data_IF_021197367743
#
_entry.id   IF_021197367743
#
_cell.length_a   1.000
_cell.length_b   1.000
_cell.length_c   1.000
_cell.angle_alpha   90.00
_cell.angle_beta   90.00
_cell.angle_gamma   90.00
#
_symmetry.space_group_name_H-M   'P 1'
#
loop_
_entity.id
_entity.type
_entity.pdbx_description
1 polymer ?
#
# COMPACT_ATOMS: atom_id res chain seq x y z
N UNK A 1 1.03 -45.26 -26.43
CA UNK A 1 1.85 -44.05 -26.00
C UNK A 1 1.19 -42.59 -25.48
N UNK A 2 0.52 -42.39 -27.06
CA UNK A 2 -0.33 -41.47 -27.76
C UNK A 2 -0.99 -41.12 -26.50
N UNK A 3 -1.97 -42.36 -25.94
CA UNK A 3 -3.06 -41.79 -25.14
C UNK A 3 -2.81 -41.42 -23.79
N UNK A 4 -1.53 -41.88 -23.13
CA UNK A 4 -0.71 -41.87 -21.86
C UNK A 4 -0.18 -39.74 -21.80
N UNK A 5 0.29 -39.86 -22.86
CA UNK A 5 0.76 -38.50 -22.97
C UNK A 5 -0.28 -37.03 -22.64
N UNK A 6 -1.04 -37.72 -23.13
CA UNK A 6 -2.34 -36.27 -23.04
C UNK A 6 -3.10 -36.91 -21.89
N UNK A 7 -3.17 -37.94 -20.97
CA UNK A 7 -3.80 -38.12 -19.37
C UNK A 7 -2.32 -37.06 -18.55
N UNK A 8 -1.32 -37.18 -19.05
CA UNK A 8 -0.21 -36.56 -18.09
C UNK A 8 -0.17 -34.60 -18.61
N UNK A 9 -1.11 -34.25 -19.87
CA UNK A 9 -1.14 -32.94 -19.95
C UNK A 9 -1.85 -32.28 -19.53
N UNK A 10 -3.12 -33.37 -18.97
CA UNK A 10 -4.32 -32.84 -18.52
C UNK A 10 -4.08 -32.64 -16.84
N UNK A 11 -3.32 -33.91 -16.39
CA UNK A 11 -2.59 -33.27 -14.61
C UNK A 11 -2.62 -32.25 -13.99
N UNK A 12 -1.82 -31.59 -14.91
CA UNK A 12 -0.55 -30.37 -14.36
C UNK A 12 -1.36 -28.93 -14.23
N UNK A 13 -3.06 -29.27 -14.44
CA UNK A 13 -3.52 -28.35 -14.73
C UNK A 13 -3.99 -27.29 -13.22
N UNK A 14 -4.15 -28.36 -11.87
CA UNK A 14 -5.07 -28.07 -11.17
C UNK A 14 -4.10 -27.41 -10.29
N UNK A 15 -2.64 -27.41 -10.18
CA UNK A 15 -1.27 -26.52 -8.99
C UNK A 15 -1.85 -24.82 -9.28
N UNK A 16 -2.85 -24.50 -8.86
CA UNK A 16 -3.18 -22.96 -8.72
C UNK A 16 -3.01 -23.24 -7.07
N UNK A 17 -1.91 -23.01 -6.88
CA UNK A 17 -1.28 -22.26 -5.21
C UNK A 17 -1.73 -20.62 -5.10
N UNK A 18 -2.46 -20.56 -5.30
CA UNK A 18 -2.56 -18.91 -4.89
C UNK A 18 -3.10 -18.48 -3.83
N UNK A 19 -2.21 -18.47 -2.72
CA UNK A 19 -2.91 -17.49 -1.50
C UNK A 19 -2.98 -16.15 -1.94
N UNK A 20 -3.82 -15.75 -2.74
CA UNK A 20 -4.01 -14.22 -2.60
C UNK A 20 -3.83 -13.56 -1.92
N UNK A 21 -2.76 -13.11 -1.68
CA UNK A 21 -1.53 -12.03 -0.72
C UNK A 21 -2.62 -10.82 -1.11
N UNK A 22 -3.80 -10.52 0.26
CA UNK A 22 -4.52 -9.34 -0.36
C UNK A 22 -3.22 -8.24 -0.09
N UNK A 23 -3.24 -7.60 -1.49
CA UNK A 23 -2.85 -6.13 -1.50
C UNK A 23 -3.49 -4.88 -0.79
N UNK A 24 -4.27 -5.29 0.05
CA UNK A 24 -5.22 -4.46 0.80
C UNK A 24 -4.81 -4.79 1.92
N UNK A 25 -4.40 -3.48 2.79
CA UNK A 25 -4.04 -3.60 4.39
C UNK A 25 -5.30 -4.33 5.11
N UNK A 26 -4.65 -5.02 6.40
CA UNK A 26 -5.93 -5.62 6.75
C UNK A 26 -6.64 -4.17 7.45
N UNK A 27 -5.90 -3.18 8.04
CA UNK A 27 -6.38 -2.11 8.45
C UNK A 27 -8.09 -1.59 7.54
N UNK A 28 -8.13 -1.53 6.28
CA UNK A 28 -9.38 -1.68 5.15
C UNK A 28 -10.79 -2.50 5.92
N UNK A 29 -10.52 -3.80 6.92
CA UNK A 29 -11.31 -4.80 7.18
C UNK A 29 -12.43 -4.20 7.79
N UNK A 30 -12.11 -2.57 8.60
CA UNK A 30 -13.26 -1.68 9.43
C UNK A 30 -12.97 -0.43 8.96
N UNK A 31 -12.54 0.21 7.98
CA UNK A 31 -12.50 1.32 7.55
C UNK A 31 -12.87 1.80 5.88
N UNK A 32 -13.45 0.83 5.48
CA UNK A 32 -13.94 0.88 3.83
C UNK A 32 -15.41 1.22 4.06
N UNK A 33 -15.76 2.61 4.19
CA UNK A 33 -16.85 3.26 4.08
C UNK A 33 -17.20 3.73 2.80
N UNK A 34 -18.53 4.29 2.74
CA UNK A 34 -19.07 4.17 1.90
C UNK A 34 -18.83 6.31 1.27
N UNK A 35 -17.67 6.49 1.57
CA UNK A 35 -17.48 7.57 1.74
C UNK A 35 -15.73 8.18 1.04
N UNK A 36 -15.32 8.89 0.85
CA UNK A 36 -14.01 9.32 0.36
C UNK A 36 -12.85 8.74 1.45
N UNK A 37 -11.59 8.18 0.95
CA UNK A 37 -10.91 7.83 2.17
C UNK A 37 -9.60 8.07 1.40
N UNK A 38 -8.33 8.33 2.53
CA UNK A 38 -7.27 8.56 1.99
C UNK A 38 -6.36 7.56 2.11
N UNK A 39 -5.86 7.29 0.68
CA UNK A 39 -5.05 5.78 0.91
C UNK A 39 -3.71 6.16 0.30
N UNK A 40 -2.54 5.36 1.11
CA UNK A 40 -1.16 5.18 0.49
C UNK A 40 -1.05 3.90 -0.31
N UNK A 41 -0.66 3.87 -1.54
CA UNK A 41 -0.24 3.17 -2.83
C UNK A 41 0.93 3.05 -3.00
N UNK A 42 1.05 1.74 -3.03
CA UNK A 42 2.54 1.56 -3.72
C UNK A 42 2.64 0.87 -5.21
N UNK A 43 3.27 1.27 -5.80
CA UNK A 43 3.44 1.07 -7.62
C UNK A 43 4.40 -0.27 -7.49
N UNK A 44 3.83 -1.19 -8.35
CA UNK A 44 5.51 -1.97 -8.98
C UNK A 44 6.23 -1.54 -9.57
N UNK A 45 5.73 -0.62 -10.30
CA UNK A 45 6.60 0.29 -11.45
C UNK A 45 7.00 1.70 -11.50
N UNK A 46 7.49 2.23 -11.97
CA UNK A 46 7.96 3.75 -12.05
C UNK A 46 6.96 4.54 -11.85
N UNK A 47 6.24 5.44 -11.21
CA UNK A 47 5.46 6.56 -11.17
C UNK A 47 5.08 7.52 -12.33
N UNK A 48 4.30 7.30 -12.96
CA UNK A 48 4.10 7.90 -14.29
C UNK A 48 2.81 8.77 -14.36
N UNK A 49 2.56 9.80 -15.60
CA UNK A 49 1.10 10.21 -15.58
C UNK A 49 0.15 9.19 -15.72
N UNK A 50 0.09 8.18 -16.01
CA UNK A 50 -0.63 7.06 -16.02
C UNK A 50 -1.71 6.56 -14.67
N UNK A 51 -0.77 6.73 -13.70
CA UNK A 51 -0.95 6.43 -12.27
C UNK A 51 -2.11 7.23 -11.63
N UNK A 52 -1.99 8.85 -11.96
CA UNK A 52 -2.63 9.70 -12.14
C UNK A 52 -4.30 9.78 -12.64
N UNK A 53 -3.82 9.49 -13.66
CA UNK A 53 -5.34 9.11 -14.63
C UNK A 53 -5.93 8.07 -13.95
N UNK A 54 -5.27 7.03 -13.73
CA UNK A 54 -6.04 5.84 -13.53
C UNK A 54 -6.79 5.81 -11.88
N UNK A 55 -5.97 6.89 -11.22
CA UNK A 55 -7.10 7.27 -9.50
C UNK A 55 -8.31 8.26 -10.12
N UNK A 56 -7.95 9.26 -11.18
CA UNK A 56 -9.10 10.29 -11.46
C UNK A 56 -9.81 9.24 -12.31
N UNK A 57 -10.10 8.36 -13.01
CA UNK A 57 -10.73 7.51 -13.67
C UNK A 57 -11.97 6.71 -12.47
N UNK A 58 -11.50 6.33 -11.39
CA UNK A 58 -11.82 5.67 -10.05
C UNK A 58 -12.29 6.47 -9.09
N UNK A 59 -12.84 8.03 -10.17
CA UNK A 59 -13.40 9.25 -8.61
C UNK A 59 -12.23 9.34 -7.43
N UNK A 60 -11.13 9.24 -7.86
CA UNK A 60 -10.29 10.05 -6.94
C UNK A 60 -9.46 10.59 -7.06
N UNK A 61 -8.31 11.58 -6.41
CA UNK A 61 -7.81 12.70 -6.47
C UNK A 61 -6.46 12.61 -5.87
N UNK A 62 -5.66 12.98 -6.65
CA UNK A 62 -4.36 12.83 -6.17
C UNK A 62 -3.76 14.01 -4.79
N UNK A 63 -3.54 13.43 -3.60
CA UNK A 63 -2.57 14.21 -2.92
C UNK A 63 -1.19 14.92 -2.79
N UNK A 64 -0.53 13.51 -3.01
CA UNK A 64 1.08 13.98 -3.27
C UNK A 64 1.41 12.50 -4.13
N UNK A 65 2.82 12.82 -4.47
CA UNK A 65 3.26 11.48 -5.49
C UNK A 65 4.88 11.54 -4.68
N UNK A 66 5.40 10.54 -4.76
CA UNK A 66 6.72 9.81 -4.19
C UNK A 66 7.18 9.26 -5.63
N UNK A 67 8.10 9.82 -6.24
CA UNK A 67 8.40 8.90 -7.56
C UNK A 67 9.49 7.88 -7.29
N UNK A 68 10.15 8.47 -6.09
CA UNK A 68 11.62 8.12 -5.86
C UNK A 68 11.63 6.37 -4.92
N UNK A 69 10.68 6.80 -4.30
CA UNK A 69 9.97 5.35 -3.94
C UNK A 69 8.59 4.43 -3.96
N UNK A 70 8.17 5.18 -5.23
CA UNK A 70 6.75 4.36 -5.92
C UNK A 70 5.92 4.49 -5.59
N UNK A 71 5.55 5.65 -4.56
CA UNK A 71 4.30 5.90 -3.83
C UNK A 71 3.27 6.84 -3.78
N UNK A 72 2.24 7.09 -3.85
CA UNK A 72 1.45 8.15 -3.90
C UNK A 72 0.66 8.11 -2.86
N UNK A 73 -0.02 9.21 -2.18
CA UNK A 73 -0.94 9.75 -1.67
C UNK A 73 -2.24 10.40 -2.58
N UNK A 74 -3.22 9.14 -2.50
CA UNK A 74 -4.65 9.82 -2.98
C UNK A 74 -5.71 9.39 -2.01
N UNK A 75 -6.76 10.85 -2.40
CA UNK A 75 -8.29 10.35 -2.35
C UNK A 75 -9.30 10.02 -2.66
N UNK A 76 -9.60 8.63 -2.11
CA UNK A 76 -10.45 7.76 -3.45
C UNK A 76 -11.63 7.42 -2.72
N UNK A 77 -12.94 7.15 -3.44
CA UNK A 77 -13.49 6.48 -3.02
C UNK A 77 -13.66 4.84 -1.89
N UNK A 78 -14.16 4.90 -1.02
CA UNK A 78 -13.89 3.47 -0.48
C UNK A 78 -14.35 1.96 -1.20
N UNK A 79 -15.02 2.48 -2.01
CA UNK A 79 -15.06 1.15 -2.94
C UNK A 79 -14.62 1.13 -4.17
N UNK A 80 -13.95 1.93 -4.44
CA UNK A 80 -12.71 1.60 -5.57
C UNK A 80 -11.36 1.65 -5.15
N UNK A 81 -11.30 1.21 -3.76
CA UNK A 81 -10.18 0.76 -3.00
C UNK A 81 -10.20 -0.63 -3.62
N UNK A 82 -11.21 -1.87 -3.56
CA UNK A 82 -10.84 -3.67 -3.99
C UNK A 82 -10.72 -3.06 -5.38
N UNK A 83 -11.20 -2.38 -6.46
CA UNK A 83 -10.74 -2.27 -7.77
C UNK A 83 -9.39 -1.86 -8.01
N UNK A 84 -8.76 -0.89 -7.48
CA UNK A 84 -7.40 -0.50 -7.53
C UNK A 84 -6.66 -1.78 -7.30
N UNK A 85 -6.98 -2.30 -6.30
CA UNK A 85 -6.11 -3.75 -5.46
C UNK A 85 -5.96 -4.54 -6.54
N UNK A 86 -7.08 -4.64 -7.90
CA UNK A 86 -6.86 -5.75 -8.49
C UNK A 86 -6.09 -5.40 -10.04
N UNK A 87 -5.70 -4.16 -9.92
CA UNK A 87 -4.68 -3.96 -10.92
C UNK A 87 -3.19 -4.51 -10.86
N UNK A 88 -2.64 -5.18 -11.74
CA UNK A 88 -1.18 -5.58 -11.58
C UNK A 88 -0.18 -4.62 -11.26
N UNK A 89 -0.03 -3.62 -11.53
CA UNK A 89 0.65 -2.30 -11.39
C UNK A 89 0.66 -1.90 -9.78
N UNK A 90 -0.47 -2.40 -9.27
CA UNK A 90 -0.64 -2.07 -7.69
C UNK A 90 0.05 -3.09 -6.87
N UNK A 91 1.09 -2.68 -6.03
CA UNK A 91 1.86 -3.69 -4.76
C UNK A 91 1.05 -3.89 -4.57
N UNK A 92 1.07 -2.64 -3.29
CA UNK A 92 -0.08 -2.42 -1.56
C UNK A 92 -0.81 -1.87 -1.91
N UNK A 93 -1.91 -1.14 -1.07
CA UNK A 93 -2.93 -0.36 -0.47
C UNK A 93 -2.85 -0.04 1.21
N UNK A 94 -2.68 0.95 1.79
CA UNK A 94 -3.03 1.03 2.77
C UNK A 94 -4.12 2.68 3.16
N UNK A 95 -4.77 2.74 4.44
CA UNK A 95 -5.16 4.02 4.96
C UNK A 95 -3.95 4.82 5.05
N UNK A 96 -4.12 6.19 4.90
CA UNK A 96 -2.98 6.90 5.44
C UNK A 96 -3.33 6.93 7.06
N UNK A 97 -2.29 6.53 7.94
CA UNK A 97 -2.85 5.88 9.11
C UNK A 97 -2.28 7.41 9.78
N UNK A 98 -3.16 7.44 11.36
CA UNK A 98 -2.83 9.18 11.86
C UNK A 98 -1.82 8.43 13.35
N UNK A 99 -0.30 9.07 12.95
CA UNK A 99 0.65 8.89 13.94
C UNK A 99 0.13 9.31 15.04
N UNK A 100 0.60 9.34 15.85
CA UNK A 100 0.65 9.98 17.66
C UNK A 100 1.38 10.07 18.51
N UNK A 101 1.96 11.00 19.30
CA UNK A 101 3.37 11.31 19.42
C UNK A 101 2.68 10.70 20.97
N UNK A 102 4.41 9.67 21.10
CA UNK A 102 4.41 9.15 22.68
C UNK A 102 5.22 10.07 23.00
N UNK A 103 4.96 9.92 24.38
CA UNK A 103 5.72 10.80 25.67
C UNK A 103 7.53 10.19 25.41
N UNK A 104 8.08 11.69 25.71
CA UNK A 104 9.72 11.41 25.05
C UNK A 104 10.21 12.33 26.76
N UNK A 105 10.35 10.76 27.34
CA UNK A 105 11.08 10.88 28.76
C UNK A 105 12.59 10.54 28.61
N UNK A 106 13.23 10.36 27.42
CA UNK A 106 14.61 9.91 26.68
C UNK A 106 15.79 10.78 27.60
N UNK A 107 15.13 11.77 26.91
CA UNK A 107 16.22 12.85 26.83
C UNK A 107 17.52 13.15 28.72
N UNK A 108 16.34 13.31 29.67
CA UNK A 108 16.66 12.86 30.85
C UNK A 108 17.10 11.25 31.24
N UNK A 109 17.15 10.90 30.55
CA UNK A 109 17.41 9.50 31.01
C UNK A 109 19.09 9.17 30.37
N UNK A 110 19.29 9.62 29.63
CA UNK A 110 20.22 9.69 28.58
C UNK A 110 21.44 10.71 29.77
N UNK A 111 20.96 11.65 29.96
CA UNK A 111 21.67 12.70 30.37
C UNK A 111 22.05 13.70 29.26
N UNK A 112 21.33 13.96 28.86
CA UNK A 112 21.53 15.17 27.68
C UNK A 112 21.44 16.74 27.50
N UNK A 113 20.74 16.92 28.93
CA UNK A 113 20.88 18.21 29.65
C UNK A 113 22.48 18.63 29.95
N UNK A 114 23.38 17.80 30.47
CA UNK A 114 24.49 17.88 30.18
C UNK A 114 25.42 18.49 29.49
N UNK A 115 25.12 17.93 28.10
CA UNK A 115 25.53 18.58 26.51
C UNK A 115 24.68 19.61 26.47
N UNK A 116 23.80 19.74 26.62
CA UNK A 116 22.59 21.24 26.17
C UNK A 116 23.68 22.38 26.92
N UNK A 117 23.98 21.85 28.54
CA UNK A 117 24.51 22.71 29.30
C UNK A 117 25.60 23.17 28.50
N UNK A 118 26.74 22.71 27.81
CA UNK A 118 27.92 22.46 27.11
C UNK A 118 27.55 23.35 26.07
N UNK A 119 26.85 23.72 25.54
CA UNK A 119 26.65 24.67 24.20
C UNK A 119 26.08 23.54 23.22
N UNK A 120 25.83 22.95 23.07
CA UNK A 120 25.58 21.80 22.26
C UNK A 120 24.02 21.08 21.83
N UNK A 121 23.39 22.16 20.91
CA UNK A 121 21.43 21.32 21.31
C UNK A 121 21.31 21.20 19.27
#
# INVERSE_FOLDING_TARGET
MRKVVCLMLAAGALCFGGTSHSKISPDFRNSIGSGMTQVIVQWNGPMSPVTAQEISSLGGTVVSEMPAVQLGVYLVPGSAVPALSSNPNVKYVSPDRQIHKKLAVAAAAINAPSVWKSGFV
#
